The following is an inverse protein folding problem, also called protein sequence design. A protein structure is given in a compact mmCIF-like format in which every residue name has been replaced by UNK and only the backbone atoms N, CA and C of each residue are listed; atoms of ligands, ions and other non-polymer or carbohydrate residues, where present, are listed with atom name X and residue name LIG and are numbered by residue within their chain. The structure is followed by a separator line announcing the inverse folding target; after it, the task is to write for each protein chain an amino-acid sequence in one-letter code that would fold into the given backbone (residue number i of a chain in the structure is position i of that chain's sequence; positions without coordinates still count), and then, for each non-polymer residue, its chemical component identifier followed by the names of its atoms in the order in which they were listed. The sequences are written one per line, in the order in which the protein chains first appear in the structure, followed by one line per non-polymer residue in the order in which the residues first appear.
data_IF_595095187018
#
_entry.id   IF_595095187018
#
_cell.length_a   1.000
_cell.length_b   1.000
_cell.length_c   1.000
_cell.angle_alpha   90.00
_cell.angle_beta   90.00
_cell.angle_gamma   90.00
#
_symmetry.space_group_name_H-M   'P 1'
#
loop_
_entity.id
_entity.type
_entity.pdbx_description
1 polymer ?
#
# COMPACT_ATOMS: atom_id res chain seq x y z
N UNK A 1 5.39 22.84 -6.98
CA UNK A 1 5.48 23.01 -5.37
C UNK A 1 6.84 22.43 -5.10
N UNK A 2 7.59 22.94 -4.08
CA UNK A 2 8.18 22.96 -3.42
C UNK A 2 8.34 22.49 -1.96
N UNK A 3 7.97 21.58 -1.25
CA UNK A 3 7.88 21.83 0.49
C UNK A 3 9.00 22.29 0.95
N UNK A 4 9.10 23.10 1.73
CA UNK A 4 9.56 23.71 2.68
C UNK A 4 10.42 22.71 3.99
N UNK A 5 11.48 22.64 4.35
CA UNK A 5 12.08 22.49 5.24
C UNK A 5 11.20 22.49 6.67
N UNK A 6 11.16 23.79 6.90
CA UNK A 6 9.92 24.72 8.42
C UNK A 6 8.63 23.74 7.84
N UNK A 7 8.56 23.69 6.70
CA UNK A 7 6.57 23.07 6.90
C UNK A 7 6.57 21.85 7.36
N UNK A 8 8.25 20.99 6.67
CA UNK A 8 7.67 19.53 6.86
C UNK A 8 8.25 19.14 8.50
N UNK A 9 9.30 19.98 9.33
CA UNK A 9 9.13 20.18 11.05
C UNK A 9 7.55 20.10 11.07
N UNK A 10 7.13 21.27 10.84
CA UNK A 10 5.49 21.17 11.74
C UNK A 10 4.86 20.10 11.52
N UNK A 11 5.00 19.86 9.77
CA UNK A 11 4.45 17.97 9.66
C UNK A 11 4.44 17.10 10.87
N UNK A 12 6.14 16.88 10.69
CA UNK A 12 6.63 16.35 11.97
C UNK A 12 6.03 16.16 13.47
N UNK A 13 5.90 17.38 13.89
CA UNK A 13 5.35 17.62 15.19
C UNK A 13 4.17 16.73 15.33
N UNK A 14 2.96 17.24 14.02
CA UNK A 14 1.39 16.59 14.02
C UNK A 14 1.85 15.33 13.92
N UNK A 15 2.82 14.50 13.27
CA UNK A 15 3.06 13.12 12.44
C UNK A 15 3.63 12.60 14.02
N UNK A 16 3.94 13.60 15.15
CA UNK A 16 4.66 12.57 16.40
C UNK A 16 2.86 12.71 17.38
N UNK A 17 2.37 13.83 17.55
CA UNK A 17 1.12 13.65 18.50
C UNK A 17 0.00 12.60 17.56
N UNK A 18 -0.06 12.27 16.56
CA UNK A 18 -0.47 10.86 15.82
C UNK A 18 -0.06 9.80 16.17
N UNK A 19 1.39 9.53 16.32
CA UNK A 19 2.35 8.55 16.49
C UNK A 19 1.25 8.27 18.55
N UNK A 20 1.71 9.68 19.32
CA UNK A 20 0.91 9.20 20.74
C UNK A 20 -0.10 8.52 20.38
N UNK A 21 -1.00 9.14 19.58
CA UNK A 21 -2.51 8.83 19.76
C UNK A 21 -2.77 7.27 19.24
N UNK A 22 -2.09 6.78 18.41
CA UNK A 22 -1.85 5.50 18.07
C UNK A 22 -0.86 4.65 19.26
N UNK A 23 -0.19 5.30 20.20
CA UNK A 23 0.96 4.42 21.00
C UNK A 23 1.94 3.63 20.52
N UNK A 24 2.46 4.51 19.16
CA UNK A 24 3.21 3.65 18.25
C UNK A 24 4.28 4.45 18.68
N UNK A 25 5.45 3.33 18.65
CA UNK A 25 7.06 3.83 18.94
C UNK A 25 7.58 4.31 17.49
N UNK A 26 7.92 5.54 17.60
CA UNK A 26 8.47 6.00 16.27
C UNK A 26 9.90 6.89 16.92
N UNK A 27 10.37 7.17 15.58
CA UNK A 27 12.24 8.18 15.76
C UNK A 27 11.72 9.27 14.76
N UNK A 28 12.08 10.36 15.22
CA UNK A 28 11.99 11.59 14.59
C UNK A 28 13.26 11.80 13.69
N UNK A 29 12.73 11.99 12.00
CA UNK A 29 13.89 12.50 10.98
C UNK A 29 14.72 13.43 11.20
N UNK A 30 15.94 13.57 11.41
CA UNK A 30 16.70 14.31 11.10
C UNK A 30 16.65 15.69 9.79
N UNK A 31 17.05 16.98 10.76
CA UNK A 31 16.85 17.95 8.95
C UNK A 31 17.21 17.78 7.92
N UNK A 32 18.35 16.41 7.61
CA UNK A 32 18.59 16.37 6.30
C UNK A 32 17.92 14.92 5.74
N UNK A 33 17.38 13.72 6.78
CA UNK A 33 16.68 12.98 6.01
C UNK A 33 15.20 14.22 5.78
N UNK A 34 14.48 14.99 6.74
CA UNK A 34 13.67 15.93 6.61
C UNK A 34 13.59 16.67 4.99
N UNK A 35 14.74 16.83 4.78
CA UNK A 35 14.48 17.52 3.25
C UNK A 35 15.12 16.33 2.22
N UNK A 36 15.55 15.23 2.28
CA UNK A 36 15.40 14.05 1.65
C UNK A 36 14.23 13.36 1.50
N UNK A 37 13.39 13.09 2.42
CA UNK A 37 12.10 13.27 2.11
C UNK A 37 10.90 14.09 1.60
N UNK A 38 11.49 15.20 1.58
CA UNK A 38 10.41 16.43 1.07
C UNK A 38 10.88 16.34 -0.30
N UNK A 39 12.18 16.31 -1.03
CA UNK A 39 12.27 16.01 -2.24
C UNK A 39 11.31 14.68 -2.75
N UNK A 40 12.13 13.19 -2.30
CA UNK A 40 11.34 12.01 -3.04
C UNK A 40 9.81 12.33 -3.21
N UNK A 41 8.97 12.76 -2.13
CA UNK A 41 7.79 12.71 -1.67
C UNK A 41 6.96 13.93 -2.84
N UNK A 42 7.91 15.01 -2.96
CA UNK A 42 6.99 16.16 -4.55
C UNK A 42 7.24 15.93 -5.56
N UNK A 43 8.93 14.86 -5.72
CA UNK A 43 8.84 14.59 -6.96
C UNK A 43 8.12 12.81 -7.91
N UNK A 44 7.97 11.87 -7.07
CA UNK A 44 7.25 11.00 -7.06
C UNK A 44 5.71 10.88 -6.77
N UNK A 45 5.37 12.25 -6.16
CA UNK A 45 3.90 11.81 -5.80
C UNK A 45 3.25 13.24 -5.97
N UNK A 46 3.43 14.33 -6.40
CA UNK A 46 3.06 15.50 -6.88
C UNK A 46 3.78 16.21 -8.25
N UNK A 47 4.97 16.07 -8.15
CA UNK A 47 5.38 16.35 -9.96
C UNK A 47 5.13 15.39 -10.90
N UNK A 48 5.03 13.79 -10.83
CA UNK A 48 4.75 12.69 -11.74
C UNK A 48 3.24 12.75 -11.95
N UNK A 49 2.43 13.41 -11.24
CA UNK A 49 0.70 13.38 -11.24
C UNK A 49 0.49 13.83 -12.21
N UNK A 50 -0.48 13.46 -13.60
CA UNK A 50 -0.76 14.81 -14.57
C UNK A 50 -1.95 15.43 -13.81
N UNK A 51 -2.82 15.28 -12.87
CA UNK A 51 -3.71 15.82 -12.30
C UNK A 51 -3.36 16.50 -11.09
N UNK A 52 -4.14 18.08 -10.90
CA UNK A 52 -3.58 18.57 -9.77
C UNK A 52 -4.23 18.04 -8.07
N UNK A 53 -5.83 17.09 -8.81
CA UNK A 53 -6.53 16.70 -7.78
C UNK A 53 -5.74 15.28 -7.03
N UNK A 54 -5.44 14.55 -8.24
CA UNK A 54 -4.53 13.76 -7.38
C UNK A 54 -3.94 13.88 -6.61
N UNK A 55 -2.52 14.77 -7.06
CA UNK A 55 -1.58 15.49 -6.28
C UNK A 55 -1.54 16.54 -5.08
N UNK A 56 -3.04 16.58 -4.93
CA UNK A 56 -3.55 17.12 -3.78
C UNK A 56 -4.36 16.48 -2.95
N UNK A 57 -4.25 15.06 -3.02
CA UNK A 57 -4.76 13.78 -1.96
C UNK A 57 -3.17 13.56 -1.47
N UNK A 58 -1.94 13.07 -2.08
CA UNK A 58 -0.81 13.64 -1.31
C UNK A 58 -0.25 14.52 -0.62
N UNK A 59 -0.34 15.70 -0.99
CA UNK A 59 -0.52 16.67 -0.18
C UNK A 59 -1.01 16.93 1.27
N UNK A 60 -2.44 16.10 1.40
CA UNK A 60 -3.67 16.22 2.28
C UNK A 60 -3.01 15.30 3.24
N UNK A 61 -2.36 14.07 3.05
CA UNK A 61 -1.41 13.21 3.57
C UNK A 61 -0.17 12.70 3.92
N UNK A 62 0.61 13.89 3.78
CA UNK A 62 2.26 14.21 3.99
C UNK A 62 2.50 13.95 5.09
N UNK A 63 1.54 14.08 6.64
CA UNK A 63 1.95 13.88 7.70
C UNK A 63 1.76 12.42 7.59
N UNK A 64 0.86 11.68 7.24
CA UNK A 64 0.67 10.04 7.50
C UNK A 64 2.26 9.48 6.57
N UNK A 65 2.09 10.67 5.94
CA UNK A 65 3.64 9.70 5.24
C UNK A 65 4.53 9.90 5.96
N UNK A 66 4.71 11.17 6.80
CA UNK A 66 6.00 11.69 7.63
C UNK A 66 6.06 10.48 8.91
N UNK A 67 4.42 9.91 9.45
CA UNK A 67 4.72 9.44 10.49
C UNK A 67 5.41 7.48 10.19
N UNK A 68 4.81 7.45 8.81
CA UNK A 68 5.18 5.93 8.16
C UNK A 68 6.67 6.24 7.64
N UNK A 69 7.39 7.44 7.52
CA UNK A 69 9.14 7.71 7.62
C UNK A 69 9.53 7.29 8.92
N UNK A 70 9.12 8.07 10.18
CA UNK A 70 9.31 7.87 11.21
C UNK A 70 9.29 6.45 11.95
N UNK A 71 8.09 5.87 11.79
CA UNK A 71 8.32 4.58 12.04
C UNK A 71 8.82 3.32 11.58
N UNK A 72 9.52 3.51 9.78
CA UNK A 72 10.25 2.83 9.51
C UNK A 72 11.78 3.13 9.89
N UNK A 73 11.83 4.24 10.25
CA UNK A 73 13.23 4.71 10.73
C UNK A 73 13.09 3.89 11.83
N UNK A 74 12.45 3.85 12.74
CA UNK A 74 12.75 2.97 14.86
C UNK A 74 12.74 1.30 14.03
N UNK A 75 11.32 1.18 13.00
CA UNK A 75 11.74 -0.52 13.27
C UNK A 75 13.09 -0.55 12.34
N UNK A 76 13.29 0.02 11.43
CA UNK A 76 14.43 -0.97 10.54
C UNK A 76 15.98 -0.27 11.05
N UNK A 77 16.05 0.97 12.14
CA UNK A 77 17.07 1.29 12.50
C UNK A 77 18.05 2.00 11.56
N UNK A 78 17.79 2.33 10.76
CA UNK A 78 18.05 2.97 9.71
C UNK A 78 18.17 4.60 8.96
N UNK A 79 18.57 4.93 8.30
CA UNK A 79 18.07 6.55 8.08
C UNK A 79 17.52 6.29 6.61
N UNK A 80 16.44 7.48 6.82
CA UNK A 80 15.66 7.23 5.54
C UNK A 80 16.16 8.72 3.88
N UNK A 81 16.64 7.53 3.05
CA UNK A 81 17.45 8.30 1.82
C UNK A 81 16.63 8.60 0.54
N UNK A 82 15.40 8.36 0.15
CA UNK A 82 14.38 8.25 -0.69
C UNK A 82 14.51 7.63 -1.82
N UNK A 83 14.46 7.60 -2.94
CA UNK A 83 14.24 6.54 -4.28
C UNK A 83 15.98 5.42 -4.46
N UNK A 84 16.63 6.06 -3.94
CA UNK A 84 17.97 5.27 -4.49
C UNK A 84 18.49 5.40 -2.99
N UNK A 85 18.51 5.14 -1.95
CA UNK A 85 19.11 4.59 -0.53
C UNK A 85 20.45 4.02 -1.11
N UNK A 86 21.26 4.24 0.07
CA UNK A 86 22.54 3.58 -0.01
C UNK A 86 22.34 2.23 0.82
N UNK A 87 23.81 1.15 0.67
CA UNK A 87 23.80 0.08 1.28
C UNK A 87 22.90 0.29 2.86
N UNK A 88 22.05 -0.88 3.32
CA UNK A 88 21.57 -1.24 4.03
C UNK A 88 20.89 0.42 5.16
N UNK A 89 20.21 1.09 4.17
CA UNK A 89 19.43 2.25 4.37
C UNK A 89 18.12 2.12 4.03
N UNK A 90 17.36 2.92 4.29
CA UNK A 90 15.77 2.38 3.92
C UNK A 90 15.57 3.52 2.97
N UNK A 91 14.85 2.90 1.50
CA UNK A 91 14.12 4.06 0.55
C UNK A 91 13.01 4.18 1.10
N UNK A 92 12.39 5.58 0.61
CA UNK A 92 11.14 6.01 0.84
C UNK A 92 11.55 7.52 1.26
N UNK A 93 9.93 8.03 1.07
CA UNK A 93 8.53 7.44 0.22
C UNK A 93 8.73 7.04 -0.98
N UNK A 94 8.29 6.60 -1.32
CA UNK A 94 8.35 5.20 -2.79
C UNK A 94 6.28 4.86 -2.64
N UNK A 95 5.79 4.69 -4.20
CA UNK A 95 4.79 4.27 -4.29
C UNK A 95 4.37 3.05 -3.90
N UNK A 96 3.62 2.20 -3.40
CA UNK A 96 3.05 1.03 -2.63
C UNK A 96 3.23 0.14 -3.98
N UNK A 97 4.28 -0.45 -4.30
CA UNK A 97 3.99 -1.65 -4.98
C UNK A 97 3.06 -2.66 -5.00
N UNK A 98 2.32 -4.01 -5.96
CA UNK A 98 2.16 -5.10 -5.78
C UNK A 98 3.26 -5.91 -4.69
N UNK A 99 4.31 -5.78 -5.12
CA UNK A 99 5.44 -7.06 -5.00
C UNK A 99 5.33 -7.16 -3.76
N UNK A 100 5.20 -5.49 -3.00
CA UNK A 100 5.67 -4.83 -1.45
C UNK A 100 4.26 -5.78 -1.00
N UNK A 101 3.12 -6.17 -1.29
CA UNK A 101 2.10 -7.07 -0.64
C UNK A 101 2.08 -8.24 -0.79
N UNK A 102 3.42 -8.75 -1.25
CA UNK A 102 3.50 -10.42 -1.86
C UNK A 102 1.81 -11.00 -2.70
N UNK A 103 1.27 -9.48 -3.99
CA UNK A 103 -0.02 -9.49 -4.97
C UNK A 103 0.39 -10.12 -6.10
N UNK A 104 1.97 -9.94 -6.31
CA UNK A 104 2.46 -10.20 -7.77
C UNK A 104 3.46 -9.49 -7.94
N UNK A 105 3.92 -8.88 -9.51
CA UNK A 105 4.88 -8.54 -9.25
C UNK A 105 4.61 -6.93 -10.15
N UNK A 106 3.48 -6.71 -10.83
CA UNK A 106 2.70 -5.57 -10.83
C UNK A 106 1.10 -5.80 -10.20
N UNK A 107 0.12 -4.51 -10.22
CA UNK A 107 -0.75 -4.58 -9.78
C UNK A 107 -1.58 -5.09 -11.05
N UNK A 108 -1.36 -4.42 -12.46
CA UNK A 108 -1.77 -5.32 -13.73
C UNK A 108 -1.57 -6.56 -13.53
N UNK A 109 -0.70 -7.20 -12.67
CA UNK A 109 -0.18 -8.59 -12.73
C UNK A 109 -0.63 -9.09 -11.77
N UNK A 110 -1.50 -9.45 -11.52
CA UNK A 110 -2.34 -9.78 -10.45
C UNK A 110 -1.94 -11.46 -10.88
N UNK A 111 -1.03 -12.13 -11.06
CA UNK A 111 -0.76 -13.60 -11.51
C UNK A 111 -0.57 -14.23 -10.60
N UNK A 112 -0.87 -14.10 -8.86
CA UNK A 112 -0.48 -14.76 -8.18
C UNK A 112 -2.27 -15.73 -7.31
N UNK A 113 -3.18 -15.48 -7.80
CA UNK A 113 -4.50 -15.78 -7.09
C UNK A 113 -5.19 -17.12 -7.57
N UNK A 114 -4.98 -16.81 -8.93
CA UNK A 114 -5.87 -18.06 -9.85
C UNK A 114 -5.22 -18.57 -10.88
N UNK A 115 -4.79 -19.87 -10.92
CA UNK A 115 -3.44 -20.56 -12.18
C UNK A 115 -4.14 -20.45 -13.21
N UNK A 116 -5.36 -19.76 -13.91
CA UNK A 116 -5.63 -19.56 -15.21
C UNK A 116 -6.43 -18.58 -15.43
N UNK A 117 -7.01 -17.77 -14.55
CA UNK A 117 -7.47 -16.56 -14.96
C UNK A 117 -7.04 -15.34 -14.63
N UNK A 118 -6.04 -14.43 -14.81
CA UNK A 118 -5.58 -13.28 -14.77
C UNK A 118 -6.52 -12.14 -14.49
N UNK A 119 -6.63 -11.67 -13.57
CA UNK A 119 -6.91 -10.08 -13.17
C UNK A 119 -8.76 -9.86 -13.46
N UNK A 120 -9.15 -11.07 -13.60
CA UNK A 120 -10.70 -11.50 -13.39
C UNK A 120 -11.91 -11.86 -12.47
N UNK A 121 -12.36 -11.41 -11.95
CA UNK A 121 -13.35 -11.35 -10.54
C UNK A 121 -14.72 -12.32 -10.69
N UNK A 122 -15.19 -12.88 -9.99
CA UNK A 122 -16.35 -13.69 -10.59
C UNK A 122 -17.43 -12.72 -9.29
N UNK A 123 -18.41 -12.06 -9.95
CA UNK A 123 -19.41 -10.89 -9.20
C UNK A 123 -20.08 -11.34 -8.66
N UNK A 124 -20.59 -10.84 -7.75
CA UNK A 124 -21.48 -10.99 -6.62
C UNK A 124 -20.95 -12.19 -5.08
N UNK A 125 -20.26 -11.98 -4.93
CA UNK A 125 -18.93 -12.73 -4.08
C UNK A 125 -18.04 -11.85 -3.91
N UNK A 126 -17.49 -11.55 -2.26
CA UNK A 126 -16.36 -11.17 -2.04
C UNK A 126 -15.25 -12.07 -2.21
N UNK A 127 -14.16 -11.31 -2.58
CA UNK A 127 -12.72 -12.35 -3.29
C UNK A 127 -11.65 -11.96 -2.52
N UNK A 128 -10.87 -12.70 -2.40
CA UNK A 128 -9.56 -12.62 -1.55
C UNK A 128 -8.34 -11.98 -2.42
N UNK A 129 -8.29 -10.46 -2.71
CA UNK A 129 -7.00 -9.78 -3.37
C UNK A 129 -5.52 -9.86 -2.61
N UNK A 130 -5.36 -9.30 -1.41
CA UNK A 130 -4.06 -9.40 -0.59
C UNK A 130 -4.56 -10.10 0.63
N UNK A 131 -3.69 -11.78 0.59
CA UNK A 131 -3.52 -12.61 1.46
C UNK A 131 -2.40 -13.40 1.08
N UNK A 132 -2.07 -14.65 2.08
CA UNK A 132 -0.80 -15.06 1.82
C UNK A 132 -1.31 -16.20 0.98
N UNK A 133 -2.03 -16.77 0.00
CA UNK A 133 -2.10 -17.51 -0.42
C UNK A 133 -1.71 -17.63 -2.55
N UNK A 134 -0.76 -15.94 -2.24
CA UNK A 134 -0.59 -15.95 -3.29
C UNK A 134 1.11 -16.21 -4.13
N UNK A 135 1.51 -16.55 -5.32
CA UNK A 135 2.47 -16.93 -6.08
C UNK A 135 3.63 -17.15 -5.54
N UNK A 136 3.76 -15.56 -5.27
CA UNK A 136 5.18 -14.52 -4.33
C UNK A 136 5.30 -15.04 -3.18
N UNK A 137 4.00 -15.42 -2.37
CA UNK A 137 3.68 -16.16 -1.33
C UNK A 137 3.92 -18.05 -1.29
N UNK A 138 5.01 -18.30 -1.93
CA UNK A 138 5.15 -19.76 -1.82
C UNK A 138 3.74 -20.90 -2.11
N UNK A 139 2.66 -20.25 -2.69
CA UNK A 139 1.66 -20.75 -3.12
C UNK A 139 0.89 -22.25 -2.42
N UNK A 140 0.18 -22.55 -1.28
CA UNK A 140 -0.58 -23.62 -1.12
C UNK A 140 -1.90 -23.43 -1.01
N UNK A 141 -2.57 -24.12 -1.19
CA UNK A 141 -3.91 -23.88 -1.05
C UNK A 141 -4.73 -23.92 0.30
N UNK A 142 -3.64 -24.35 1.42
CA UNK A 142 -4.25 -24.22 2.32
C UNK A 142 -3.98 -22.63 3.50
N UNK A 143 -3.24 -21.87 2.42
CA UNK A 143 -2.96 -20.59 2.70
C UNK A 143 -4.10 -20.05 2.06
N UNK A 144 -4.85 -20.13 1.31
CA UNK A 144 -5.67 -19.07 0.28
C UNK A 144 -6.59 -18.48 1.31
N UNK A 145 -6.75 -16.94 1.68
CA UNK A 145 -7.46 -16.34 2.36
C UNK A 145 -7.39 -16.06 3.85
N UNK A 146 -6.05 -16.83 4.59
CA UNK A 146 -5.01 -16.30 5.67
C UNK A 146 -4.84 -14.90 5.30
N UNK A 147 -4.46 -14.06 6.31
CA UNK A 147 -3.95 -12.60 6.48
C UNK A 147 -2.06 -12.97 5.86
N UNK A 148 -1.57 -11.37 5.71
CA UNK A 148 -0.27 -11.96 5.62
C UNK A 148 0.07 -10.60 7.23
N UNK A 149 1.35 -11.28 7.40
CA UNK A 149 1.90 -10.17 8.47
C UNK A 149 3.29 -9.89 7.70
N UNK A 150 3.25 -8.30 7.95
CA UNK A 150 4.28 -7.29 8.07
C UNK A 150 5.55 -7.79 8.16
N UNK A 151 6.35 -7.79 7.77
CA UNK A 151 8.09 -7.71 8.32
C UNK A 151 9.00 -6.82 8.83
N UNK A 152 9.64 -6.71 9.35
CA UNK A 152 10.89 -5.83 10.04
C UNK A 152 11.09 -4.49 8.91
N UNK A 153 11.37 -5.33 7.64
CA UNK A 153 11.85 -4.55 6.51
C UNK A 153 11.09 -3.47 5.86
N UNK A 154 9.86 -3.96 5.80
CA UNK A 154 8.87 -2.30 5.42
C UNK A 154 7.75 -1.95 6.21
N UNK A 155 7.38 -0.92 6.04
CA UNK A 155 6.44 -0.20 6.14
C UNK A 155 5.23 0.80 5.50
N UNK A 156 3.92 0.46 5.24
CA UNK A 156 3.27 1.04 4.42
C UNK A 156 1.86 1.85 5.14
N UNK A 157 1.82 3.04 4.41
CA UNK A 157 0.87 4.12 5.17
C UNK A 157 -0.06 4.26 3.85
N UNK A 158 -1.91 3.40 3.85
CA UNK A 158 -2.72 3.67 2.86
C UNK A 158 -3.40 4.69 3.09
N UNK A 159 -3.66 5.69 2.34
CA UNK A 159 -4.74 6.63 2.49
C UNK A 159 -5.49 6.51 1.13
N UNK A 160 -5.62 5.77 0.09
CA UNK A 160 -6.56 5.57 -0.69
C UNK A 160 -6.61 4.41 -1.42
N UNK A 161 -7.69 4.09 -2.47
CA UNK A 161 -8.12 2.76 -2.95
C UNK A 161 -8.17 3.28 -4.88
N UNK A 162 -7.55 2.92 -5.49
CA UNK A 162 -7.88 3.50 -6.83
C UNK A 162 -8.52 1.89 -7.36
N UNK A 163 -9.03 1.86 -9.03
CA UNK A 163 -8.64 1.24 -9.61
C UNK A 163 -7.55 1.76 -11.30
N UNK A 164 -7.21 0.81 -11.98
CA UNK A 164 -6.32 1.68 -13.20
C UNK A 164 -7.43 1.21 -14.37
N UNK A 165 -8.36 0.32 -14.26
CA UNK A 165 -8.83 -0.19 -15.19
C UNK A 165 -9.67 1.70 -16.02
N UNK A 166 -9.96 0.95 -17.26
CA UNK A 166 -10.34 2.80 -17.92
C UNK A 166 -11.97 2.53 -17.59
N UNK A 167 -12.88 1.28 -16.75
CA UNK A 167 -13.89 1.17 -16.53
C UNK A 167 -14.56 0.51 -15.13
N UNK A 168 -13.95 1.38 -14.16
CA UNK A 168 -13.59 0.15 -12.96
C UNK A 168 -15.26 0.09 -12.31
N UNK A 169 -14.57 -1.45 -12.07
CA UNK A 169 -15.87 -2.12 -11.60
C UNK A 169 -16.10 -2.37 -10.03
N UNK A 170 -14.88 -2.23 -9.60
CA UNK A 170 -14.51 -2.09 -8.24
C UNK A 170 -15.88 -1.53 -7.10
N UNK A 171 -16.70 -2.81 -6.39
CA UNK A 171 -18.02 -1.77 -5.64
C UNK A 171 -17.43 -1.45 -4.36
N UNK A 172 -16.81 -2.37 -3.60
CA UNK A 172 -16.19 -2.09 -2.38
C UNK A 172 -15.08 -3.28 -1.95
N UNK A 173 -14.17 -2.78 -0.96
CA UNK A 173 -12.98 -3.37 -0.58
C UNK A 173 -13.16 -3.71 1.40
N UNK A 174 -13.29 -4.94 1.28
CA UNK A 174 -13.06 -5.00 3.27
C UNK A 174 -11.78 -4.77 3.54
N UNK A 175 -10.91 -4.94 4.55
CA UNK A 175 -10.23 -4.75 5.52
C UNK A 175 -9.77 -5.95 6.37
N UNK A 176 -9.04 -7.14 6.73
CA UNK A 176 -8.82 -7.83 7.84
C UNK A 176 -7.80 -7.14 8.54
N UNK A 177 -7.22 -6.41 9.73
CA UNK A 177 -6.19 -5.82 10.29
C UNK A 177 -6.07 -6.72 11.97
N UNK A 178 -5.10 -7.31 12.23
CA UNK A 178 -4.60 -7.74 13.48
C UNK A 178 -6.07 -8.57 13.78
N UNK A 179 -6.67 -9.81 13.12
CA UNK A 179 -7.63 -10.58 12.99
C UNK A 179 -9.07 -9.38 13.41
N UNK A 180 -8.73 -8.39 13.06
CA UNK A 180 -10.77 -7.72 13.32
C UNK A 180 -10.79 -7.41 12.25
N UNK A 181 -11.83 -7.84 11.23
CA UNK A 181 -12.24 -7.04 10.24
C UNK A 181 -13.02 -5.77 10.58
N UNK A 182 -12.68 -5.17 9.82
CA UNK A 182 -12.91 -3.69 9.35
C UNK A 182 -14.47 -3.83 8.63
N UNK A 183 -15.53 -2.38 8.62
CA UNK A 183 -16.35 -2.00 8.38
C UNK A 183 -16.03 -2.16 6.60
N UNK A 184 -16.91 -2.76 5.61
CA UNK A 184 -16.33 -2.32 4.30
C UNK A 184 -16.00 -0.81 3.81
N UNK A 185 -15.23 -0.68 2.86
CA UNK A 185 -14.87 0.81 1.96
C UNK A 185 -15.99 0.64 0.74
N UNK A 186 -17.06 1.69 0.76
CA UNK A 186 -17.53 1.78 -0.49
C UNK A 186 -16.94 2.66 -1.55
N UNK A 187 -16.82 1.96 -2.73
CA UNK A 187 -15.29 2.41 -3.95
C UNK A 187 -16.50 2.71 -4.95
N UNK A 188 -17.89 2.51 -4.85
CA UNK A 188 -18.07 2.44 -5.83
C UNK A 188 -19.23 4.01 -6.89
N UNK A 189 -19.20 5.15 -5.52
CA UNK A 189 -19.31 6.31 -5.87
C UNK A 189 -17.91 6.82 -6.66
N UNK A 190 -17.25 6.97 -6.05
CA UNK A 190 -15.98 7.76 -6.31
C UNK A 190 -14.87 7.06 -7.52
N UNK A 191 -15.44 5.89 -7.68
CA UNK A 191 -15.18 5.11 -9.10
C UNK A 191 -15.84 4.71 -10.22
N UNK A 192 -16.89 4.83 -10.22
CA UNK A 192 -18.20 4.82 -10.93
C UNK A 192 -18.86 6.21 -11.75
N UNK A 193 -19.29 6.78 -11.33
CA UNK A 193 -19.95 7.74 -11.13
C UNK A 193 -19.39 9.35 -11.04
N UNK A 194 -18.05 9.08 -10.53
CA UNK A 194 -17.11 10.10 -11.19
C UNK A 194 -16.77 10.82 -12.39
N UNK A 195 -18.37 11.28 -13.36
CA UNK A 195 -17.42 11.66 -14.30
C UNK A 195 -16.66 12.56 -14.96
N UNK A 196 -15.24 12.35 -15.84
CA UNK A 196 -14.44 13.32 -16.07
C UNK A 196 -13.25 13.75 -15.35
N UNK A 197 -13.49 12.79 -14.42
CA UNK A 197 -11.83 11.80 -13.38
C UNK A 197 -11.15 11.09 -14.21
N UNK A 198 -9.85 11.58 -14.58
CA UNK A 198 -8.97 10.67 -15.40
C UNK A 198 -8.40 9.46 -14.63
N UNK A 199 -8.33 9.49 -13.34
CA UNK A 199 -8.43 8.70 -12.30
C UNK A 199 -9.08 8.71 -11.31
N UNK A 200 -9.92 7.78 -10.82
CA UNK A 200 -10.48 7.77 -9.46
C UNK A 200 -10.47 7.29 -8.31
N UNK A 201 -9.67 7.47 -7.29
CA UNK A 201 -9.17 7.69 -6.48
C UNK A 201 -10.16 7.99 -5.31
N UNK A 202 -10.46 6.65 -4.24
CA UNK A 202 -10.99 6.83 -3.06
C UNK A 202 -10.57 7.21 -2.26
N UNK A 203 -10.29 8.12 -1.49
CA UNK A 203 -9.65 8.64 -0.24
C UNK A 203 -10.10 8.09 0.93
N UNK A 204 -9.33 7.58 1.77
CA UNK A 204 -9.98 7.00 2.96
C UNK A 204 -9.40 7.89 3.91
N UNK A 205 -10.58 7.98 4.93
CA UNK A 205 -11.14 8.90 5.91
C UNK A 205 -10.11 8.91 6.85
N UNK A 206 -9.31 7.88 7.01
CA UNK A 206 -8.16 7.39 8.13
C UNK A 206 -7.33 6.31 7.61
N UNK A 207 -6.10 6.93 7.47
CA UNK A 207 -4.91 6.20 6.92
C UNK A 207 -4.60 4.67 7.18
N UNK A 208 -4.41 3.61 7.13
CA UNK A 208 -4.12 2.65 7.72
C UNK A 208 -2.54 2.53 7.06
N UNK A 209 -2.26 2.38 8.66
CA UNK A 209 -0.38 1.91 8.83
C UNK A 209 0.09 0.51 9.02
N UNK A 210 0.57 -0.04 8.12
CA UNK A 210 1.01 -1.40 8.09
C UNK A 210 2.47 -1.45 8.23
N UNK A 211 2.90 -1.84 9.42
CA UNK A 211 4.20 -1.85 10.16
C UNK A 211 4.22 -3.50 10.54
N UNK A 212 5.41 -3.33 11.15
CA UNK A 212 6.07 -5.12 11.83
C UNK A 212 4.85 -5.81 12.63
N UNK A 213 4.56 -6.85 12.57
CA UNK A 213 3.35 -7.99 12.91
C UNK A 213 2.47 -7.62 12.91
N UNK A 214 2.05 -6.54 12.22
CA UNK A 214 0.51 -6.23 11.60
C UNK A 214 0.39 -7.14 10.77
N UNK A 215 -0.94 -8.16 10.57
CA UNK A 215 -1.53 -8.95 10.10
C UNK A 215 -2.38 -8.53 8.76
N UNK A 216 -2.69 -8.37 7.59
CA UNK A 216 -3.43 -7.18 7.10
C UNK A 216 -3.91 -8.20 6.01
N UNK A 217 -5.17 -8.41 5.84
CA UNK A 217 -5.92 -9.31 4.59
C UNK A 217 -6.89 -7.92 3.66
N UNK A 218 -6.91 -8.29 2.73
CA UNK A 218 -7.93 -7.36 1.97
C UNK A 218 -8.81 -8.24 0.46
N UNK A 219 -10.18 -8.14 0.87
CA UNK A 219 -10.80 -8.36 0.12
C UNK A 219 -11.82 -7.79 -0.71
N UNK A 220 -11.99 -8.00 -1.52
CA UNK A 220 -12.58 -6.83 -2.95
C UNK A 220 -14.04 -7.11 -3.53
N UNK A 221 -14.86 -6.66 -3.64
CA UNK A 221 -16.68 -7.18 -4.61
C UNK A 221 -16.36 -6.23 -5.65
N UNK A 222 -17.30 -6.85 -6.46
CA UNK A 222 -17.87 -7.00 -7.68
C UNK A 222 -19.29 -7.11 -7.85
N UNK A 223 -19.84 -6.15 -8.13
CA UNK A 223 -21.37 -6.12 -8.31
C UNK A 223 -22.04 -7.00 -9.21
N UNK A 224 -23.04 -7.78 -9.18
CA UNK A 224 -23.81 -9.16 -10.38
C UNK A 224 -24.57 -7.88 -11.49
N UNK A 225 -24.35 -6.42 -11.31
CA UNK A 225 -24.81 -6.18 -12.44
C UNK A 225 -23.52 -6.03 -13.57
N UNK A 226 -22.10 -6.49 -13.35
CA UNK A 226 -21.23 -6.54 -14.15
C UNK A 226 -21.06 -7.46 -15.01
N UNK A 227 -22.05 -8.47 -14.91
CA UNK A 227 -22.01 -9.86 -15.09
C UNK A 227 -22.86 -11.17 -14.17
N UNK A 228 -22.99 -12.34 -14.89
CA UNK A 228 -23.65 -13.23 -14.18
C UNK A 228 -22.36 -13.96 -13.26
N UNK A 229 -22.74 -14.95 -12.31
CA UNK A 229 -21.79 -15.02 -10.83
C UNK A 229 -20.12 -15.94 -11.93
N UNK A 230 -21.07 -16.68 -12.74
CA UNK A 230 -19.96 -17.34 -14.07
C UNK A 230 -19.22 -16.54 -14.92
N UNK A 231 -19.76 -15.83 -15.25
CA UNK A 231 -18.87 -14.25 -15.92
C UNK A 231 -18.15 -13.37 -14.91
N UNK A 232 -16.78 -13.54 -15.43
CA UNK A 232 -15.73 -12.74 -15.16
C UNK A 232 -15.28 -11.40 -15.98
N UNK A 233 -15.16 -10.60 -14.69
CA UNK A 233 -15.07 -9.39 -14.55
C UNK A 233 -13.09 -8.56 -14.41
N UNK A 234 -12.67 -8.21 -15.55
CA UNK A 234 -11.68 -7.91 -15.77
C UNK A 234 -11.71 -6.29 -14.90
N UNK A 235 -10.69 -6.00 -14.00
CA UNK A 235 -10.36 -4.97 -13.28
C UNK A 235 -9.18 -4.92 -12.17
N UNK A 236 -8.49 -4.01 -12.13
CA UNK A 236 -7.05 -4.03 -11.39
C UNK A 236 -7.35 -2.80 -10.17
N UNK A 237 -7.39 -3.47 -9.00
CA UNK A 237 -7.49 -2.33 -7.83
C UNK A 237 -6.17 -1.93 -7.22
N UNK A 238 -5.57 -0.62 -6.59
CA UNK A 238 -4.55 -0.62 -6.53
C UNK A 238 -4.95 0.38 -5.03
N UNK A 239 -3.35 0.20 -4.12
CA UNK A 239 -3.34 0.88 -3.29
C UNK A 239 -2.59 2.22 -3.18
N UNK A 240 -3.41 2.82 -2.96
CA UNK A 240 -2.63 4.31 -2.69
C UNK A 240 -2.13 5.03 -1.62
N UNK A 241 -0.74 5.27 -1.58
CA UNK A 241 -0.40 5.56 -0.20
C UNK A 241 1.53 5.67 -0.98
N UNK A 242 1.94 5.24 0.58
CA UNK A 242 3.59 5.70 0.74
C UNK A 242 4.10 4.42 1.29
N UNK A 243 5.04 3.95 0.37
CA UNK A 243 6.14 2.36 1.09
C UNK A 243 7.23 3.15 2.26
N UNK A 244 8.46 2.76 2.86
CA UNK A 244 9.24 2.54 3.21
C UNK A 244 9.70 1.20 3.08
N UNK A 245 10.99 0.78 2.12
CA UNK A 245 11.77 -0.73 2.35
C UNK A 245 13.02 -0.61 2.61
N UNK A 246 13.14 -1.45 2.86
CA UNK A 246 14.96 -1.36 3.18
C UNK A 246 15.40 -1.77 1.98
N UNK A 247 17.05 -1.13 1.57
CA UNK A 247 17.39 -1.27 0.06
C UNK A 247 18.04 -2.62 -0.45
N UNK A 248 18.02 -3.40 0.62
CA UNK A 248 18.27 -4.48 -0.15
C UNK A 248 17.44 -5.27 -0.80
N UNK A 249 16.32 -4.85 -0.55
CA UNK A 249 15.04 -5.98 -1.15
C UNK A 249 14.49 -4.55 -2.25
N UNK A 250 15.37 -3.71 -1.97
CA UNK A 250 14.82 -2.65 -3.39
C UNK A 250 15.95 -2.82 -4.31
N UNK A 251 17.02 -3.77 -4.85
CA UNK A 251 17.64 -4.38 -5.37
C UNK A 251 16.88 -5.20 -6.43
N UNK A 252 16.09 -5.82 -5.85
CA UNK A 252 15.35 -6.73 -6.71
C UNK A 252 14.53 -6.32 -7.42
N UNK A 253 14.61 -6.85 -8.53
CA UNK A 253 13.47 -6.31 -10.12
C UNK A 253 12.02 -6.64 -9.38
N UNK A 254 12.19 -8.17 -9.12
CA UNK A 254 10.86 -9.00 -8.86
C UNK A 254 11.93 -10.27 -7.99
N UNK A 255 11.10 -9.41 -6.25
CA UNK A 255 11.22 -9.77 -5.81
C UNK A 255 11.18 -11.50 -5.83
N UNK A 256 12.02 -12.49 -4.81
CA UNK A 256 11.96 -14.02 -5.28
C UNK A 256 11.27 -14.25 -3.97
N UNK A 257 10.36 -15.11 -3.70
CA UNK A 257 9.54 -15.67 -2.72
C UNK A 257 9.73 -15.30 -1.36
N UNK A 258 9.11 -14.47 -1.04
CA UNK A 258 9.45 -14.67 0.92
C UNK A 258 9.25 -15.87 1.58
N UNK A 259 10.47 -15.39 2.97
CA UNK A 259 10.83 -16.75 3.25
C UNK A 259 9.88 -17.60 4.02
N UNK A 260 9.38 -18.56 4.22
CA UNK A 260 7.91 -18.87 5.08
C UNK A 260 8.40 -19.78 6.22
N UNK A 261 8.13 -19.64 7.35
CA UNK A 261 7.73 -20.35 8.29
C UNK A 261 6.33 -19.75 9.32
N UNK A 262 5.69 -20.73 9.81
CA UNK A 262 4.48 -20.70 10.74
C UNK A 262 2.93 -20.66 10.32
N UNK A 263 2.12 -20.51 10.90
CA UNK A 263 0.35 -20.62 10.79
C UNK A 263 0.15 -18.84 10.33
N UNK A 264 1.37 -18.44 10.48
CA UNK A 264 1.07 -16.69 10.31
C UNK A 264 2.09 -16.62 8.87
N UNK A 265 1.91 -16.06 7.76
CA UNK A 265 2.78 -15.90 6.63
C UNK A 265 3.74 -14.44 6.34
N UNK A 266 4.84 -14.66 6.61
CA UNK A 266 5.44 -12.92 6.63
C UNK A 266 6.04 -12.66 5.37
N UNK A 267 5.60 -11.11 4.89
CA UNK A 267 6.63 -11.05 3.87
C UNK A 267 7.67 -10.11 4.25
N UNK A 268 8.78 -11.17 4.39
CA UNK A 268 10.34 -10.93 4.28
C UNK A 268 11.04 -10.41 2.79
N UNK A 269 10.95 -9.18 2.41
CA UNK A 269 11.98 -9.46 1.68
C UNK A 269 13.74 -9.38 1.68
N UNK A 270 14.38 -10.22 0.73
CA UNK A 270 15.35 -11.05 1.46
C UNK A 270 16.82 -9.78 1.56
N UNK A 271 17.62 -9.62 3.13
CA UNK A 271 18.44 -8.95 3.29
C UNK A 271 19.26 -8.79 1.89
#
# INVERSE_FOLDING_TARGET
MSISEGTLQGYQDEARQLADDLAIVTSDLTGKELTRFGRSYSRQFVRALPTRAMADIHIRHIKEGLLGAMIAKSQMKAEIQGETPGSNKVGGPLPIRACYLGVGEDWEDIDGIYDSLRQTWAPGTAQNWIHAGTRLMGSVAASVGNAVRIGENAVHVIYGLSSIHASPKLESVQFTIDGKTKPSIYCGWAQKHAMGHTQRIKELDNAIILREDTTFKAEVFFSRAFGATVTEVLDFPVLYGVSYVKEPAMRELVPVAATWSGAVFEIVHRT
#
